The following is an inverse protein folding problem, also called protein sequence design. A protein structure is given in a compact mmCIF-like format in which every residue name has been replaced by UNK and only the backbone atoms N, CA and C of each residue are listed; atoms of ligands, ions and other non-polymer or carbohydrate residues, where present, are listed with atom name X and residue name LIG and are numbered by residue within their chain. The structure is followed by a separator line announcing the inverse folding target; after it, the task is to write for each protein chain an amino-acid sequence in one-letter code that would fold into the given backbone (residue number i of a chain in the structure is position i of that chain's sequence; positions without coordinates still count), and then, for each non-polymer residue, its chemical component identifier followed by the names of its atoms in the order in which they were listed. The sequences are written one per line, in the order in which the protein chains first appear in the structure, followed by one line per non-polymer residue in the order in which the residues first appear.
data_IF_480708853819
#
_entry.id   IF_480708853819
#
_cell.length_a   1.000
_cell.length_b   1.000
_cell.length_c   1.000
_cell.angle_alpha   90.00
_cell.angle_beta   90.00
_cell.angle_gamma   90.00
#
_symmetry.space_group_name_H-M   'P 1'
#
loop_
_entity.id
_entity.type
_entity.pdbx_description
1 polymer ?
#
# COMPACT_ATOMS: atom_id res chain seq x y z
N UNK A 1 -22.96 -21.64 21.87
CA UNK A 1 -22.13 -20.93 22.27
C UNK A 1 -20.82 -21.05 20.76
N UNK A 2 -20.68 -19.77 20.49
CA UNK A 2 -19.14 -19.60 19.67
C UNK A 2 -18.30 -19.27 20.52
N UNK A 3 -17.42 -20.60 20.84
CA UNK A 3 -16.25 -20.29 21.09
C UNK A 3 -15.35 -19.11 20.78
N UNK A 4 -15.38 -17.73 21.73
CA UNK A 4 -14.33 -16.69 21.55
C UNK A 4 -12.92 -17.68 20.89
N UNK A 5 -12.44 -17.84 19.99
CA UNK A 5 -11.26 -17.76 19.45
C UNK A 5 -10.52 -16.50 19.72
N UNK A 6 -9.56 -16.07 20.76
CA UNK A 6 -8.65 -15.20 20.57
C UNK A 6 -7.89 -15.03 19.17
N UNK A 7 -8.08 -13.74 18.77
CA UNK A 7 -7.26 -13.16 17.60
C UNK A 7 -5.62 -13.39 17.94
N UNK A 8 -5.35 -14.17 17.07
CA UNK A 8 -3.58 -14.22 17.49
C UNK A 8 -3.02 -12.82 17.27
N UNK A 9 -1.71 -12.51 17.86
CA UNK A 9 -1.09 -11.48 17.28
C UNK A 9 -0.50 -11.53 15.68
N UNK A 10 -0.18 -10.46 15.01
CA UNK A 10 0.24 -10.58 13.92
C UNK A 10 1.72 -9.94 13.56
N UNK A 11 2.44 -10.53 12.51
CA UNK A 11 3.49 -9.33 12.00
C UNK A 11 3.22 -8.30 11.56
N UNK A 12 2.31 -8.48 10.41
CA UNK A 12 2.40 -7.18 9.64
C UNK A 12 0.85 -6.64 9.54
N UNK A 13 0.30 -5.60 10.11
CA UNK A 13 -0.99 -4.83 10.28
C UNK A 13 -1.25 -3.84 9.00
N UNK A 14 -1.47 -4.21 8.22
CA UNK A 14 -2.49 -3.95 7.23
C UNK A 14 -3.38 -2.36 7.50
N UNK A 15 -3.88 -1.53 7.67
CA UNK A 15 -5.07 -0.76 8.17
C UNK A 15 -5.54 0.66 6.57
N UNK A 16 -6.73 0.19 5.98
CA UNK A 16 -6.98 0.70 5.27
C UNK A 16 -8.67 0.33 4.58
N UNK A 17 -8.97 0.62 3.39
CA UNK A 17 -10.36 0.36 2.74
C UNK A 17 -9.89 -0.37 1.61
N UNK A 18 -10.40 -1.59 1.07
CA UNK A 18 -10.23 -2.63 0.30
C UNK A 18 -11.11 -1.82 -1.15
N UNK A 19 -10.84 -1.97 -1.88
CA UNK A 19 -11.83 -1.60 -3.23
C UNK A 19 -12.26 -2.51 -4.12
N UNK A 20 -13.31 -1.92 -4.43
CA UNK A 20 -13.74 -2.43 -5.44
C UNK A 20 -13.73 -2.13 -6.78
N UNK A 21 -13.03 -2.44 -7.60
CA UNK A 21 -12.54 -1.82 -9.07
C UNK A 21 -13.57 -2.42 -9.99
N UNK A 22 -14.51 -1.29 -10.49
CA UNK A 22 -15.21 -1.61 -11.56
C UNK A 22 -14.74 -1.72 -12.97
N UNK A 23 -14.74 -3.24 -13.80
CA UNK A 23 -13.92 -3.68 -14.75
C UNK A 23 -15.11 -3.99 -16.01
N UNK A 24 -14.70 -3.78 -17.60
CA UNK A 24 -15.35 -4.56 -17.82
C UNK A 24 -15.66 -5.87 -18.13
N UNK A 25 -15.21 -6.75 -17.27
CA UNK A 25 -15.38 -7.90 -16.97
C UNK A 25 -16.03 -8.31 -15.57
N UNK A 26 -16.16 -7.40 -15.20
CA UNK A 26 -16.75 -6.93 -14.17
C UNK A 26 -16.16 -6.98 -12.59
N UNK A 27 -16.49 -7.00 -11.42
CA UNK A 27 -15.96 -6.11 -10.31
C UNK A 27 -14.77 -7.13 -9.83
N UNK A 28 -13.87 -6.49 -9.23
CA UNK A 28 -12.50 -7.15 -8.95
C UNK A 28 -12.21 -6.55 -7.74
N UNK A 29 -11.57 -7.29 -6.91
CA UNK A 29 -10.78 -6.64 -5.73
C UNK A 29 -9.52 -6.13 -5.42
N UNK A 30 -9.53 -4.99 -5.00
CA UNK A 30 -8.24 -3.62 -5.24
C UNK A 30 -7.97 -3.03 -4.04
N UNK A 31 -7.40 -1.99 -4.65
CA UNK A 31 -6.91 -1.15 -3.21
C UNK A 31 -5.82 -1.52 -2.32
N UNK A 32 -4.83 -1.01 -2.19
CA UNK A 32 -3.52 -0.68 -1.28
C UNK A 32 -3.75 -1.98 0.00
N UNK A 33 -4.55 -2.20 0.58
CA UNK A 33 -4.63 -3.54 1.26
C UNK A 33 -4.79 -4.68 1.05
N UNK A 34 -5.54 -5.16 -0.25
CA UNK A 34 -5.80 -6.34 -0.66
C UNK A 34 -4.50 -6.75 -1.10
N UNK A 35 -3.41 -5.84 -1.79
CA UNK A 35 -2.35 -6.54 -2.53
C UNK A 35 -1.38 -6.56 -1.46
N UNK A 36 -1.35 -5.54 -0.34
CA UNK A 36 0.08 -5.50 1.03
C UNK A 36 -0.42 -6.89 1.38
N UNK A 37 -1.69 -7.07 1.41
CA UNK A 37 -1.86 -8.46 2.70
C UNK A 37 -1.67 -9.78 1.90
N UNK A 38 -1.90 -9.69 0.32
CA UNK A 38 -1.45 -10.94 -0.16
C UNK A 38 0.17 -11.00 -0.28
N UNK A 39 0.92 -9.97 -0.61
CA UNK A 39 2.57 -9.49 -0.62
C UNK A 39 2.99 -9.75 0.44
N UNK A 40 2.37 -9.56 1.76
CA UNK A 40 3.12 -9.90 2.80
C UNK A 40 2.42 -11.17 3.68
N UNK A 41 2.24 -11.85 3.09
CA UNK A 41 1.69 -13.59 3.60
C UNK A 41 2.95 -14.00 2.38
N UNK A 42 2.62 -13.90 1.52
CA UNK A 42 3.53 -14.60 0.61
C UNK A 42 5.15 -14.13 1.43
N UNK A 43 5.56 -13.06 1.72
CA UNK A 43 7.10 -12.79 2.24
C UNK A 43 6.92 -13.88 3.84
N UNK A 44 6.02 -14.71 4.01
CA UNK A 44 5.94 -15.02 5.35
C UNK A 44 5.56 -14.84 6.17
N UNK A 45 4.92 -13.45 6.81
CA UNK A 45 4.15 -12.86 7.59
C UNK A 45 2.77 -13.84 8.22
N UNK A 46 2.73 -13.32 9.11
CA UNK A 46 1.14 -13.29 10.11
C UNK A 46 1.18 -12.46 9.47
N UNK A 47 -0.54 -11.91 8.54
CA UNK A 47 -0.65 -10.61 8.44
C UNK A 47 -2.14 -10.33 9.22
N UNK A 48 -2.65 -8.98 9.48
CA UNK A 48 -3.69 -8.78 10.04
C UNK A 48 -4.62 -7.76 9.16
N UNK A 49 -5.69 -7.65 8.79
CA UNK A 49 -6.04 -6.43 8.01
C UNK A 49 -7.13 -5.91 9.09
N UNK A 50 -7.42 -4.19 8.97
CA UNK A 50 -8.61 -3.73 9.97
C UNK A 50 -8.76 -2.82 8.29
N UNK A 51 -10.41 -3.10 7.80
CA UNK A 51 -10.80 -2.73 6.76
C UNK A 51 -12.14 -1.90 6.83
N UNK A 52 -12.46 -1.19 6.04
CA UNK A 52 -14.35 -1.18 6.19
C UNK A 52 -15.13 -1.55 4.63
N UNK A 53 -16.11 -2.35 4.38
CA UNK A 53 -16.63 -3.08 3.61
C UNK A 53 -18.08 -3.75 3.22
N UNK A 54 -18.86 -3.19 2.17
CA UNK A 54 -19.94 -3.78 2.17
C UNK A 54 -19.63 -5.59 1.62
N UNK A 55 -21.44 -6.33 1.61
CA UNK A 55 -21.37 -7.89 1.17
C UNK A 55 -21.20 -7.74 -0.11
N UNK A 56 -20.76 -6.57 -1.32
CA UNK A 56 -20.40 -6.42 -2.56
C UNK A 56 -19.29 -6.70 -2.42
N UNK A 57 -18.40 -6.96 -1.73
CA UNK A 57 -16.57 -6.80 -1.57
C UNK A 57 -16.36 -8.53 -2.07
N UNK A 58 -15.43 -8.34 -3.31
CA UNK A 58 -15.09 -9.99 -3.58
C UNK A 58 -14.06 -10.31 -2.79
N UNK A 59 -14.05 -11.21 -1.50
CA UNK A 59 -13.12 -11.21 -0.26
C UNK A 59 -12.51 -12.76 -0.77
N UNK A 60 -12.90 -13.30 -1.87
CA UNK A 60 -12.38 -14.37 -1.67
C UNK A 60 -10.77 -14.64 -1.76
N UNK A 61 -10.17 -13.71 -2.19
CA UNK A 61 -8.22 -13.61 -2.79
C UNK A 61 -7.86 -13.71 -1.38
N UNK A 62 -8.38 -13.38 -0.21
CA UNK A 62 -8.13 -12.81 1.29
C UNK A 62 -8.45 -14.15 2.26
N UNK A 63 -9.01 -15.30 1.57
CA UNK A 63 -9.63 -16.01 2.54
C UNK A 63 -8.02 -16.73 3.03
N UNK A 64 -8.27 -16.87 4.55
CA UNK A 64 -7.20 -17.62 5.34
C UNK A 64 -6.50 -16.18 6.38
N UNK A 65 -6.45 -15.37 5.42
CA UNK A 65 -6.34 -13.90 6.24
C UNK A 65 -6.69 -13.09 6.97
N UNK A 66 -6.72 -13.04 8.69
CA UNK A 66 -7.65 -12.70 9.60
C UNK A 66 -8.00 -11.45 8.86
N UNK A 67 -9.25 -11.02 9.21
CA UNK A 67 -9.78 -9.56 9.12
C UNK A 67 -10.78 -9.21 9.68
N UNK A 68 -10.61 -7.71 10.51
CA UNK A 68 -11.65 -7.03 11.19
C UNK A 68 -12.51 -6.12 9.90
N UNK A 69 -13.56 -6.36 9.80
CA UNK A 69 -13.93 -5.29 8.55
C UNK A 69 -15.13 -4.69 9.98
N UNK A 70 -15.20 -3.15 9.83
CA UNK A 70 -16.30 -2.54 9.81
C UNK A 70 -17.54 -2.20 9.05
N UNK A 71 -18.10 -2.71 9.20
CA UNK A 71 -19.52 -2.95 8.99
C UNK A 71 -19.89 -1.65 7.87
N UNK A 72 -20.60 -1.68 6.01
CA UNK A 72 -20.38 -0.51 5.20
C UNK A 72 -21.66 -1.42 4.32
N UNK A 73 -22.42 -0.40 3.95
CA UNK A 73 -23.95 -0.25 3.55
C UNK A 73 -22.91 -0.97 2.08
N UNK A 74 -22.18 -0.19 1.26
CA UNK A 74 -21.23 -0.23 0.19
C UNK A 74 -20.09 -0.66 0.54
N UNK A 75 -18.86 -1.16 -0.27
CA UNK A 75 -17.60 -1.12 -0.53
C UNK A 75 -17.08 0.46 -1.20
N UNK A 76 -15.86 0.67 -0.44
CA UNK A 76 -14.80 1.75 -1.72
C UNK A 76 -14.93 1.10 -2.97
N UNK A 77 -16.04 2.21 -3.99
CA UNK A 77 -15.55 1.14 -5.10
C UNK A 77 -15.55 2.52 -6.20
N UNK A 78 -14.17 2.19 -7.34
CA UNK A 78 -13.60 2.89 -8.04
C UNK A 78 -13.77 2.42 -9.04
N UNK A 79 -13.91 3.17 -10.79
CA UNK A 79 -14.43 2.94 -11.98
C UNK A 79 -12.95 3.45 -12.36
N UNK A 80 -11.68 2.57 -13.37
CA UNK A 80 -10.85 3.06 -14.06
C UNK A 80 -11.03 3.52 -15.38
N UNK A 81 -11.35 4.95 -16.11
CA UNK A 81 -11.78 5.01 -17.50
C UNK A 81 -10.78 5.09 -18.30
N UNK A 82 -10.08 4.09 -19.00
CA UNK A 82 -9.11 4.68 -20.13
C UNK A 82 -9.59 6.18 -21.28
N UNK A 83 -8.76 7.17 -21.24
CA UNK A 83 -8.99 8.45 -22.15
C UNK A 83 -7.92 8.41 -22.76
N UNK A 84 -7.96 9.27 -23.82
CA UNK A 84 -6.97 9.69 -24.75
C UNK A 84 -5.81 10.97 -23.93
N UNK A 85 -6.51 11.24 -23.27
CA UNK A 85 -5.40 12.13 -22.23
C UNK A 85 -5.21 12.00 -21.09
N UNK A 86 -5.03 9.95 -20.76
CA UNK A 86 -4.75 9.26 -19.73
C UNK A 86 -5.84 8.62 -19.04
N UNK A 87 -5.39 8.32 -17.50
CA UNK A 87 -6.51 7.53 -16.94
C UNK A 87 -7.53 8.24 -16.16
N UNK A 88 -9.01 8.18 -16.02
CA UNK A 88 -9.52 8.78 -15.07
C UNK A 88 -10.35 7.85 -14.28
N UNK A 89 -10.38 8.24 -12.71
CA UNK A 89 -10.49 7.82 -12.10
C UNK A 89 -12.00 8.55 -11.24
N UNK A 90 -12.89 7.42 -10.96
CA UNK A 90 -14.01 8.04 -10.53
C UNK A 90 -14.59 7.16 -9.31
N UNK A 91 -14.89 7.91 -8.03
CA UNK A 91 -14.85 7.02 -6.45
C UNK A 91 -16.59 7.15 -6.88
N UNK A 92 -17.34 5.94 -6.68
CA UNK A 92 -18.96 5.90 -6.69
C UNK A 92 -19.25 5.79 -5.67
N UNK A 93 -18.61 4.72 -4.61
CA UNK A 93 -19.17 4.67 -3.09
C UNK A 93 -17.67 4.90 -2.30
N UNK A 94 -17.97 5.30 -1.41
CA UNK A 94 -16.74 5.17 -0.24
C UNK A 94 -17.11 4.47 1.39
N UNK A 95 -16.44 3.76 1.79
CA UNK A 95 -16.89 2.99 2.92
C UNK A 95 -16.73 3.49 4.17
N UNK A 96 -17.58 2.92 5.00
CA UNK A 96 -17.15 3.94 6.71
C UNK A 96 -15.86 4.15 7.09
N UNK A 97 -15.67 5.19 7.38
CA UNK A 97 -14.37 5.49 8.60
C UNK A 97 -13.97 4.53 9.52
N UNK A 98 -12.60 4.67 8.96
CA UNK A 98 -11.68 3.57 10.26
C UNK A 98 -11.38 4.40 10.92
N UNK A 99 -11.13 3.67 12.55
CA UNK A 99 -10.27 4.99 13.53
C UNK A 99 -9.44 3.81 14.10
N UNK A 100 -8.53 4.20 15.16
CA UNK A 100 -7.46 3.16 15.80
C UNK A 100 -8.28 2.51 16.61
N UNK A 101 -9.63 2.50 17.72
CA UNK A 101 -10.66 1.54 18.32
C UNK A 101 -10.67 0.48 17.64
N UNK A 102 -10.94 0.41 16.20
CA UNK A 102 -11.23 -0.71 15.63
C UNK A 102 -9.80 -1.65 15.15
N UNK A 103 -9.05 -1.29 15.73
CA UNK A 103 -7.95 -2.50 15.77
C UNK A 103 -7.98 -3.15 17.55
N UNK A 104 -7.84 -4.49 17.00
CA UNK A 104 -8.09 -5.58 17.97
C UNK A 104 -7.09 -5.18 18.99
N UNK A 105 -6.91 -5.32 20.18
CA UNK A 105 -5.72 -5.17 21.23
C UNK A 105 -4.23 -6.13 21.27
N UNK A 106 -5.12 -7.52 20.32
CA UNK A 106 -3.64 -8.03 20.15
C UNK A 106 -2.48 -7.59 19.11
N UNK A 107 -3.62 -6.70 18.32
CA UNK A 107 -2.77 -6.45 16.61
C UNK A 107 -2.06 -5.08 16.80
N UNK A 108 -2.35 -4.28 18.50
CA UNK A 108 -2.12 -2.77 18.61
C UNK A 108 -0.77 -2.90 18.67
N UNK A 109 0.09 -3.88 18.92
CA UNK A 109 1.72 -4.04 18.96
C UNK A 109 1.95 -5.09 17.87
N UNK A 110 1.97 -4.96 16.60
CA UNK A 110 2.36 -5.19 15.35
C UNK A 110 3.79 -4.81 15.27
N UNK A 111 4.49 -5.64 14.57
CA UNK A 111 6.13 -5.36 14.36
C UNK A 111 6.10 -4.25 13.17
N UNK A 112 5.36 -4.64 11.83
CA UNK A 112 4.98 -3.91 11.38
C UNK A 112 3.28 -2.98 11.27
N UNK A 113 3.23 -2.13 10.90
CA UNK A 113 1.86 -0.97 10.79
C UNK A 113 2.35 -0.34 9.80
N UNK A 114 1.46 -0.87 8.57
CA UNK A 114 0.83 -0.23 6.99
C UNK A 114 -0.27 0.58 7.44
N UNK A 115 -0.14 1.88 7.20
CA UNK A 115 -0.96 2.99 7.30
C UNK A 115 -1.19 3.10 5.66
N UNK A 116 -2.74 2.84 4.79
CA UNK A 116 -2.68 2.73 3.76
C UNK A 116 -4.00 3.10 3.37
N UNK A 117 -4.09 4.62 3.66
CA UNK A 117 -5.24 5.31 3.36
C UNK A 117 -5.88 5.01 1.55
N UNK A 118 -6.75 4.82 1.31
CA UNK A 118 -7.54 4.81 -0.13
C UNK A 118 -7.98 5.84 -0.59
N UNK A 119 -9.31 6.16 0.42
CA UNK A 119 -9.77 7.46 0.04
C UNK A 119 -10.31 8.30 1.45
N UNK A 120 -9.60 8.78 2.36
CA UNK A 120 -9.35 9.29 3.27
C UNK A 120 -10.33 8.65 4.44
N UNK A 121 -10.45 7.66 4.23
CA UNK A 121 -10.85 6.64 5.39
C UNK A 121 -10.53 6.54 7.11
N UNK A 122 -9.63 7.43 7.39
CA UNK A 122 -9.12 7.64 8.61
C UNK A 122 -8.24 8.81 8.81
N UNK A 123 -8.24 9.22 10.12
CA UNK A 123 -7.52 11.02 9.90
C UNK A 123 -5.88 10.24 9.91
N UNK A 124 -5.52 11.84 10.04
CA UNK A 124 -3.62 11.27 9.40
C UNK A 124 -2.86 11.14 10.90
N UNK A 125 -3.73 11.97 12.56
CA UNK A 125 -3.08 11.38 13.21
C UNK A 125 -2.83 10.04 14.19
N UNK A 126 -3.71 9.27 13.17
CA UNK A 126 -3.69 7.81 13.04
C UNK A 126 -2.18 7.06 13.92
N UNK A 127 -1.33 7.31 12.86
CA UNK A 127 0.26 7.15 12.97
C UNK A 127 0.13 7.44 14.67
N UNK A 128 0.08 8.83 15.09
CA UNK A 128 0.76 8.90 16.74
C UNK A 128 0.51 7.78 18.04
N UNK A 129 -0.56 7.08 17.49
CA UNK A 129 -0.77 5.90 18.52
C UNK A 129 -0.18 4.83 18.12
N UNK A 130 0.58 4.58 16.83
CA UNK A 130 1.06 3.25 16.82
C UNK A 130 2.18 2.66 17.72
N UNK A 131 2.46 1.93 18.27
CA UNK A 131 3.20 1.15 19.04
C UNK A 131 4.18 0.44 18.24
N UNK A 132 3.91 -0.01 16.80
CA UNK A 132 5.06 -0.49 15.93
C UNK A 132 6.34 -0.16 15.69
N UNK A 133 6.91 -1.12 15.34
CA UNK A 133 8.14 -0.72 15.38
C UNK A 133 8.78 -0.46 13.73
N UNK A 134 8.56 -0.75 13.05
CA UNK A 134 8.28 0.40 11.81
C UNK A 134 6.69 0.40 11.39
N UNK A 135 6.25 1.69 11.71
CA UNK A 135 5.31 2.50 10.65
C UNK A 135 5.66 2.76 9.37
N UNK A 136 5.17 1.86 8.25
CA UNK A 136 5.20 2.65 6.49
C UNK A 136 3.84 3.29 6.39
N UNK A 137 4.07 3.76 5.36
CA UNK A 137 2.99 4.81 4.58
C UNK A 137 2.92 4.59 3.29
N UNK A 138 1.86 4.86 2.36
CA UNK A 138 1.94 4.91 1.14
C UNK A 138 0.55 5.85 1.55
N UNK A 139 0.41 6.99 1.21
CA UNK A 139 -0.25 8.24 1.57
C UNK A 139 -1.29 8.29 0.69
N UNK A 140 -1.17 7.42 -0.59
CA UNK A 140 -1.62 8.02 -1.88
C UNK A 140 -3.75 8.94 -1.34
N UNK A 141 -4.07 7.68 -0.60
CA UNK A 141 -6.02 8.46 -0.25
C UNK A 141 -5.70 9.46 0.57
N UNK A 142 -4.53 9.77 0.95
CA UNK A 142 -4.79 11.37 1.88
C UNK A 142 -4.52 12.29 0.98
N UNK A 143 -3.93 12.35 -0.49
CA UNK A 143 -3.44 13.01 -1.87
C UNK A 143 -4.82 12.71 -2.46
N UNK A 144 -5.87 12.38 -2.42
CA UNK A 144 -6.88 12.46 -3.16
C UNK A 144 -8.25 12.88 -2.95
N UNK A 145 -8.27 14.05 -3.56
CA UNK A 145 -9.89 14.41 -3.55
C UNK A 145 -10.87 14.00 -4.76
N UNK A 146 -12.35 14.49 -4.41
CA UNK A 146 -13.14 13.82 -5.31
C UNK A 146 -14.77 14.93 -5.49
N UNK A 147 -14.58 15.50 -6.92
CA UNK A 147 -16.18 16.43 -7.31
C UNK A 147 -17.38 15.83 -6.95
N UNK A 148 -18.28 16.36 -6.58
CA UNK A 148 -19.33 15.67 -6.73
C UNK A 148 -20.30 14.64 -7.67
N UNK A 149 -19.38 14.70 -8.57
CA UNK A 149 -19.51 13.58 -9.32
C UNK A 149 -18.60 12.22 -9.29
N UNK A 150 -17.94 12.33 -8.39
CA UNK A 150 -17.13 11.23 -7.76
C UNK A 150 -15.71 11.63 -9.04
N UNK A 151 -15.68 12.50 -9.44
CA UNK A 151 -14.04 12.53 -10.44
C UNK A 151 -13.02 13.50 -9.27
N UNK A 152 -12.16 11.96 -9.40
CA UNK A 152 -10.91 12.16 -8.09
C UNK A 152 -9.73 13.37 -9.44
N UNK A 153 -8.91 13.94 -8.29
CA UNK A 153 -7.95 15.02 -8.59
C UNK A 153 -7.26 14.97 -7.32
N UNK A 154 -6.12 15.32 -7.84
CA UNK A 154 -4.98 15.63 -6.49
C UNK A 154 -5.67 16.56 -5.42
N UNK A 155 -5.09 16.57 -4.21
CA UNK A 155 -5.08 17.49 -3.42
C UNK A 155 -3.98 17.16 -2.55
N UNK A 156 -3.66 18.50 -1.57
CA UNK A 156 -2.38 18.51 -0.71
C UNK A 156 -2.21 17.21 0.69
N UNK A 157 -1.69 16.70 0.71
CA UNK A 157 -1.14 16.27 1.87
C UNK A 157 -1.43 16.80 3.11
N UNK A 158 -2.61 17.32 3.69
CA UNK A 158 -2.67 18.38 4.38
C UNK A 158 -1.57 18.17 6.05
N UNK A 159 -1.19 18.38 6.62
CA UNK A 159 -0.41 18.92 7.97
C UNK A 159 0.90 17.48 7.78
N UNK A 160 1.59 17.48 6.49
CA UNK A 160 2.57 15.98 6.22
C UNK A 160 3.66 16.49 7.20
N UNK A 161 4.11 18.02 7.23
CA UNK A 161 5.43 18.07 8.50
C UNK A 161 4.85 18.27 9.68
N UNK A 162 3.69 17.87 10.21
CA UNK A 162 3.63 17.31 11.65
C UNK A 162 3.37 15.94 11.86
N UNK A 163 3.02 14.96 10.61
CA UNK A 163 2.50 13.64 10.28
C UNK A 163 4.12 12.78 10.21
N UNK A 164 4.82 13.08 9.34
CA UNK A 164 5.83 12.43 8.52
C UNK A 164 6.71 12.03 9.14
N UNK A 165 7.56 13.24 10.58
CA UNK A 165 8.65 12.80 11.58
C UNK A 165 8.07 10.99 12.19
N UNK A 166 6.52 11.05 12.12
CA UNK A 166 6.25 9.87 12.77
C UNK A 166 6.35 8.93 11.94
N UNK A 167 6.34 8.83 11.06
CA UNK A 167 6.49 7.68 9.96
C UNK A 167 8.02 7.19 9.78
N UNK A 168 7.62 5.43 10.03
CA UNK A 168 9.23 4.72 9.99
C UNK A 168 9.55 4.89 8.25
N UNK A 169 8.90 4.73 7.25
CA UNK A 169 8.69 5.03 6.12
C UNK A 169 8.18 4.95 5.05
N UNK A 170 8.04 6.02 4.08
CA UNK A 170 7.00 6.07 3.13
C UNK A 170 7.14 5.82 1.91
N UNK A 171 6.47 5.26 1.40
CA UNK A 171 6.43 5.05 -0.52
C UNK A 171 5.55 6.05 -1.16
N UNK A 172 6.08 6.22 -2.52
CA UNK A 172 4.72 6.96 -2.95
C UNK A 172 5.49 6.65 -4.43
N UNK A 173 4.68 6.92 -5.50
CA UNK A 173 4.35 6.98 -6.86
C UNK A 173 4.91 8.26 -7.35
N UNK A 174 6.16 8.69 -7.81
CA UNK A 174 6.34 10.25 -8.84
C UNK A 174 4.91 10.40 -9.77
N UNK A 175 3.98 9.34 -9.76
CA UNK A 175 2.15 10.15 -10.57
C UNK A 175 2.00 10.77 -9.01
N UNK A 176 1.80 10.20 -8.07
CA UNK A 176 0.97 10.46 -6.97
C UNK A 176 1.10 12.06 -6.67
N UNK A 177 1.94 12.65 -7.21
CA UNK A 177 2.51 14.28 -7.12
C UNK A 177 2.79 14.82 -8.20
N UNK A 178 2.23 14.16 -9.18
CA UNK A 178 2.08 14.81 -10.86
C UNK A 178 3.66 15.49 -10.91
N UNK A 179 4.39 14.41 -10.61
CA UNK A 179 5.86 14.84 -11.18
C UNK A 179 6.84 16.08 -10.59
N UNK A 180 6.25 16.54 -9.41
CA UNK A 180 6.37 17.53 -8.75
C UNK A 180 7.59 17.24 -8.29
N UNK A 181 8.76 17.71 -8.49
CA UNK A 181 10.04 17.24 -7.71
C UNK A 181 10.22 18.26 -6.06
N UNK A 182 9.47 19.62 -6.55
CA UNK A 182 9.42 19.90 -5.13
C UNK A 182 8.94 19.46 -3.47
N UNK A 183 7.57 18.95 -4.06
CA UNK A 183 7.05 18.11 -3.14
C UNK A 183 7.44 17.01 -3.16
N UNK A 184 8.35 16.28 -3.58
CA UNK A 184 9.02 15.01 -3.31
C UNK A 184 10.24 15.16 -2.80
N UNK A 185 11.24 16.33 -2.58
CA UNK A 185 12.00 17.29 -1.94
C UNK A 185 11.80 17.20 -0.15
N UNK A 186 10.37 18.01 -0.01
CA UNK A 186 9.05 18.64 0.82
C UNK A 186 9.35 17.11 1.68
N UNK A 187 8.88 15.82 1.03
CA UNK A 187 8.32 14.96 1.52
C UNK A 187 9.91 14.12 2.17
N UNK A 188 11.00 14.11 1.48
CA UNK A 188 12.37 13.43 1.64
C UNK A 188 12.50 14.04 2.84
N UNK A 189 12.39 15.72 2.86
CA UNK A 189 12.79 16.59 4.27
C UNK A 189 12.10 15.90 5.54
N UNK A 190 11.31 15.79 5.55
CA UNK A 190 10.12 15.34 6.82
C UNK A 190 9.82 13.96 7.31
N UNK A 191 10.85 13.01 5.94
CA UNK A 191 10.38 11.88 6.31
C UNK A 191 11.27 11.13 6.70
N UNK A 192 11.92 10.12 7.75
CA UNK A 192 12.93 9.45 7.48
C UNK A 192 13.78 8.78 6.61
N UNK A 193 12.80 7.49 6.13
CA UNK A 193 13.02 6.98 4.90
C UNK A 193 11.66 7.66 3.58
N UNK A 194 12.28 8.26 2.58
CA UNK A 194 11.08 7.99 1.24
C UNK A 194 11.64 7.31 0.60
N UNK A 195 10.74 6.27 -0.12
CA UNK A 195 10.51 5.98 -1.76
C UNK A 195 10.01 6.14 -2.66
N UNK A 196 10.34 6.54 -3.51
CA UNK A 196 9.24 7.14 -4.61
C UNK A 196 9.90 6.16 -6.27
N UNK A 197 8.57 5.21 -6.60
CA UNK A 197 8.24 4.65 -7.38
C UNK A 197 8.47 5.91 -8.70
N UNK A 198 9.13 4.78 -9.92
CA UNK A 198 9.03 5.85 -11.18
C UNK A 198 8.53 4.62 -12.20
N UNK A 199 7.34 4.31 -12.00
CA UNK A 199 7.21 2.80 -13.34
C UNK A 199 8.33 2.14 -13.78
N UNK A 200 8.85 1.69 -14.95
CA UNK A 200 9.47 0.99 -15.41
C UNK A 200 11.05 1.70 -15.21
N UNK A 201 11.31 2.67 -14.63
CA UNK A 201 12.59 3.31 -14.44
C UNK A 201 12.54 2.99 -12.91
N UNK A 202 11.99 2.20 -12.40
CA UNK A 202 12.22 1.58 -10.66
C UNK A 202 11.91 2.63 -10.02
N UNK A 203 12.98 2.63 -8.71
CA UNK A 203 12.27 3.50 -7.76
C UNK A 203 13.83 4.67 -7.63
N UNK A 204 13.26 5.29 -6.58
CA UNK A 204 14.84 6.44 -6.11
C UNK A 204 14.28 5.92 -4.40
N UNK A 205 15.30 5.96 -3.62
CA UNK A 205 15.07 6.29 -1.70
C UNK A 205 16.17 7.65 -1.57
N UNK A 206 15.28 7.92 -1.03
CA UNK A 206 15.97 9.34 0.18
C UNK A 206 16.20 8.65 1.65
N UNK A 207 17.66 8.95 1.87
CA UNK A 207 17.66 8.54 3.46
C UNK A 207 18.95 9.36 3.92
N UNK A 208 18.86 10.21 5.02
CA UNK A 208 20.03 11.21 5.53
C UNK A 208 20.31 11.80 4.86
N UNK A 209 19.83 12.23 3.88
CA UNK A 209 20.04 13.56 2.52
C UNK A 209 21.15 12.79 1.64
N UNK A 210 21.07 11.47 1.55
CA UNK A 210 21.61 10.08 -0.09
C UNK A 210 20.29 10.08 -0.44
N UNK A 211 20.67 10.25 -2.10
CA UNK A 211 19.42 9.63 -2.96
C UNK A 211 20.46 8.59 -3.83
N UNK A 212 19.14 7.23 -3.86
CA UNK A 212 19.85 6.27 -5.04
C UNK A 212 18.84 5.91 -5.82
N UNK A 213 18.98 5.54 -6.82
CA UNK A 213 18.00 4.87 -8.02
C UNK A 213 18.52 4.06 -8.05
N UNK A 214 16.85 2.62 -8.33
CA UNK A 214 17.50 1.11 -8.56
C UNK A 214 16.35 1.11 -9.44
N UNK A 215 17.69 0.66 -10.64
CA UNK A 215 16.67 0.43 -11.72
C UNK A 215 15.81 -0.95 -11.67
N UNK A 216 14.74 -0.64 -12.02
CA UNK A 216 14.06 -2.30 -12.84
C UNK A 216 14.13 -2.98 -13.49
N UNK A 217 13.95 -4.35 -13.32
CA UNK A 217 14.33 -5.56 -14.54
C UNK A 217 13.30 -4.99 -15.15
N UNK A 218 13.76 -5.42 -16.78
CA UNK A 218 13.20 -5.52 -17.84
C UNK A 218 12.33 -6.56 -17.89
N UNK A 219 11.08 -6.40 -17.80
CA UNK A 219 10.14 -7.30 -17.85
C UNK A 219 8.88 -7.10 -19.35
N UNK A 220 8.28 -7.91 -19.44
CA UNK A 220 7.08 -7.76 -20.38
C UNK A 220 5.73 -7.22 -19.85
N UNK A 221 5.47 -5.96 -19.65
CA UNK A 221 4.22 -5.31 -18.77
C UNK A 221 3.05 -5.94 -19.22
N UNK A 222 2.52 -6.47 -18.17
CA UNK A 222 0.76 -6.71 -18.60
C UNK A 222 -0.47 -5.87 -17.75
N UNK A 223 -0.19 -6.09 -16.86
CA UNK A 223 -0.70 -5.01 -15.75
C UNK A 223 -0.43 -4.61 -14.31
N UNK A 224 0.05 -3.13 -14.35
CA UNK A 224 0.71 -2.15 -13.84
C UNK A 224 0.19 -1.77 -12.30
N UNK A 225 -1.05 -2.57 -12.42
CA UNK A 225 -1.98 -1.91 -11.43
C UNK A 225 -1.78 -2.65 -10.00
N UNK A 226 -1.68 -2.37 -9.00
CA UNK A 226 -0.56 -2.12 -7.68
C UNK A 226 0.63 -2.91 -7.22
N UNK A 227 1.52 -3.06 -8.61
CA UNK A 227 3.04 -2.57 -8.75
C UNK A 227 3.64 -1.63 -7.27
N UNK A 228 2.66 -0.44 -7.48
CA UNK A 228 3.04 0.42 -5.62
C UNK A 228 2.95 -0.09 -4.81
N UNK A 229 1.84 -0.81 -4.41
CA UNK A 229 1.34 -1.07 -3.29
C UNK A 229 2.41 -2.79 -2.91
N UNK A 230 2.51 -4.00 -4.26
CA UNK A 230 3.59 -4.64 -4.23
C UNK A 230 5.56 -3.81 -3.85
N UNK A 231 5.71 -2.85 -4.17
CA UNK A 231 7.02 -2.51 -3.86
C UNK A 231 6.87 -1.74 -2.42
N UNK A 232 5.76 -0.99 -2.08
CA UNK A 232 5.78 -0.63 -0.37
C UNK A 232 5.85 -2.00 0.94
N UNK A 233 4.87 -3.08 0.30
CA UNK A 233 4.71 -3.99 1.32
C UNK A 233 5.72 -4.46 1.66
N UNK A 234 6.87 -5.21 -0.08
CA UNK A 234 8.07 -5.39 0.01
C UNK A 234 9.49 -4.89 0.41
N UNK A 235 9.45 -3.67 0.23
CA UNK A 235 9.86 -2.70 0.88
C UNK A 235 10.07 -2.80 2.36
N UNK A 236 8.48 -2.27 2.91
CA UNK A 236 8.70 -2.51 4.15
C UNK A 236 9.10 -3.94 4.76
N UNK A 237 8.73 -4.81 5.13
CA UNK A 237 8.93 -6.32 5.01
C UNK A 237 10.64 -6.53 5.01
N UNK A 238 10.97 -5.98 3.95
CA UNK A 238 12.68 -6.26 4.05
C UNK A 238 13.69 -5.43 4.93
N UNK A 239 12.81 -3.96 4.82
CA UNK A 239 13.65 -3.06 5.91
C UNK A 239 13.42 -3.20 7.35
N UNK A 240 12.40 -3.93 7.75
CA UNK A 240 11.87 -4.48 9.01
C UNK A 240 12.76 -5.54 9.36
N UNK A 241 13.55 -6.52 7.99
CA UNK A 241 14.19 -8.12 8.62
C UNK A 241 15.80 -7.36 8.59
N UNK A 242 16.17 -6.28 7.19
CA UNK A 242 17.46 -6.48 7.32
C UNK A 242 17.98 -5.38 7.80
N UNK A 243 17.23 -4.14 8.14
CA UNK A 243 17.60 -2.62 8.97
C UNK A 243 18.65 -2.04 7.51
N UNK A 244 18.09 -2.51 6.60
CA UNK A 244 18.91 -1.71 5.37
C UNK A 244 18.23 -1.49 4.08
N UNK A 245 18.14 0.28 4.28
CA UNK A 245 16.77 1.01 3.32
C UNK A 245 17.59 0.50 2.03
N UNK A 246 18.97 0.58 1.96
CA UNK A 246 19.34 -0.03 0.33
C UNK A 246 19.00 -1.46 -0.36
N UNK A 247 19.28 -2.09 0.46
CA UNK A 247 18.77 -3.85 0.30
C UNK A 247 17.05 -3.96 0.04
N UNK A 248 16.46 -2.96 1.04
CA UNK A 248 15.03 -2.68 1.19
C UNK A 248 14.59 -2.49 -0.19
N UNK A 249 15.25 -1.38 -0.99
CA UNK A 249 14.53 -0.97 -2.38
C UNK A 249 15.02 -1.76 -3.32
N UNK A 250 16.38 -2.13 -3.29
CA UNK A 250 16.83 -3.09 -4.49
C UNK A 250 15.59 -4.37 -4.69
N UNK A 251 15.34 -4.63 -2.88
CA UNK A 251 14.60 -6.00 -3.38
C UNK A 251 13.13 -5.91 -3.83
N UNK A 252 13.16 -4.54 -3.23
CA UNK A 252 10.75 -3.88 -3.30
C UNK A 252 11.13 -3.67 -5.00
N UNK A 253 11.90 -3.24 -5.47
CA UNK A 253 12.22 -3.13 -7.53
C UNK A 253 12.19 -4.46 -7.78
N UNK A 254 13.02 -4.95 -7.68
CA UNK A 254 12.36 -6.75 -8.15
C UNK A 254 11.24 -6.75 -8.06
N UNK A 255 10.82 -6.93 -6.97
CA UNK A 255 9.70 -7.75 -6.56
C UNK A 255 8.11 -7.02 -7.48
N UNK A 256 8.22 -5.91 -7.19
CA UNK A 256 7.53 -5.11 -8.10
C UNK A 256 7.75 -5.41 -9.58
N UNK A 257 8.56 -5.31 -10.38
CA UNK A 257 8.71 -5.61 -11.36
C UNK A 257 8.28 -6.84 -11.80
N UNK A 258 7.88 -7.90 -11.47
CA UNK A 258 7.47 -9.10 -11.29
C UNK A 258 6.30 -8.98 -11.22
N UNK A 259 5.71 -8.17 -10.64
CA UNK A 259 4.10 -8.22 -10.27
C UNK A 259 3.40 -7.68 -11.53
N UNK A 260 3.80 -6.84 -12.34
CA UNK A 260 3.48 -6.01 -13.77
C UNK A 260 3.56 -7.09 -14.76
N UNK A 261 3.68 -8.36 -14.65
CA UNK A 261 3.83 -9.70 -15.91
C UNK A 261 2.71 -10.24 -15.42
N UNK A 262 1.58 -10.29 -14.94
CA UNK A 262 0.30 -10.57 -14.33
C UNK A 262 -0.65 -9.66 -14.16
N UNK A 263 -1.91 -10.58 -14.53
CA UNK A 263 -3.40 -9.33 -14.45
C UNK A 263 -3.53 -9.28 -13.16
N UNK A 264 -3.79 -7.69 -12.16
CA UNK A 264 -4.37 -7.65 -10.95
C UNK A 264 -3.43 -8.84 -9.84
N UNK A 265 -4.16 -9.28 -9.28
CA UNK A 265 -3.76 -10.06 -8.16
C UNK A 265 -3.38 -11.46 -8.31
N UNK A 266 -3.34 -11.39 -9.17
CA UNK A 266 -2.15 -12.76 -10.49
C UNK A 266 -0.83 -12.47 -10.13
N UNK A 267 -0.15 -10.72 -10.02
CA UNK A 267 0.56 -10.50 -10.07
C UNK A 267 1.70 -10.40 -8.46
N UNK A 268 0.09 -11.05 -7.39
CA UNK A 268 1.18 -11.11 -6.39
C UNK A 268 2.78 -12.25 -6.51
N UNK A 269 3.77 -11.47 -5.56
CA UNK A 269 5.06 -12.35 -5.93
C UNK A 269 5.00 -13.87 -5.67
N UNK A 270 5.81 -14.91 -6.74
CA UNK A 270 5.68 -16.01 -6.34
C UNK A 270 6.94 -16.52 -5.36
N UNK A 271 6.95 -17.52 -4.96
CA UNK A 271 8.19 -18.32 -3.87
C UNK A 271 9.76 -17.93 -4.80
N UNK A 272 9.69 -18.37 -5.81
CA UNK A 272 11.15 -18.40 -6.61
C UNK A 272 11.03 -16.95 -6.99
N UNK A 273 10.20 -15.84 -7.37
CA UNK A 273 10.72 -14.85 -7.66
C UNK A 273 11.31 -13.96 -5.83
N UNK A 274 10.34 -14.42 -4.71
CA UNK A 274 11.21 -13.45 -3.89
C UNK A 274 12.64 -13.97 -3.79
N UNK A 275 12.91 -15.58 -3.89
CA UNK A 275 13.92 -15.99 -3.39
C UNK A 275 15.26 -15.14 -4.59
N UNK A 276 14.79 -15.08 -5.74
CA UNK A 276 15.55 -14.80 -7.05
C UNK A 276 16.03 -13.30 -6.40
N UNK A 277 15.03 -12.27 -6.22
CA UNK A 277 14.94 -10.86 -5.82
C UNK A 277 15.59 -10.84 -4.36
N UNK A 278 15.76 -12.09 -3.42
CA UNK A 278 16.30 -12.30 -2.33
C UNK A 278 18.51 -12.74 -2.58
N UNK A 279 18.52 -12.53 -3.81
CA UNK A 279 20.14 -12.73 -4.38
C UNK A 279 20.91 -11.65 -4.50
N UNK A 280 21.93 -11.39 -4.15
CA UNK A 280 22.44 -10.34 -4.73
C UNK A 280 23.41 -10.46 -5.44
N UNK A 281 22.91 -10.10 -6.91
CA UNK A 281 23.67 -10.68 -8.03
C UNK A 281 25.48 -9.49 -8.32
N UNK A 282 26.57 -9.81 -7.49
CA UNK A 282 27.22 -9.49 -7.80
C UNK A 282 28.12 -9.28 -9.12
N UNK A 283 27.86 -8.00 -9.87
CA UNK A 283 29.02 -8.00 -11.18
C UNK A 283 30.22 -7.28 -10.91
#
# INVERSE_FOLDING_TARGET
MSEFVPLEPVDYLVIGHLSVDLTPTGPRLGGTVSYASLVARALGLRVGIVTSAGADAPLEPLQGIPLVNVPSAQSTTFENIATPHGRKQVLHHRAEPLTFEHIPAAWQNAPILHLAPLAQEFPHHLASNASASLVGLTPQGWMRGWDAQGHVHPVPFENADEILPQIGAMVISLEDVGGDEEQVEFFAHHTRLLAVTDAEEGSVLYWHGDRRRFRAPKVQEVDPTGAGDVYATAFFVRLYATRDPWEAARFATQVAAYSVTRPGLEGIPTQEEIQTSMMEVLY
#
